data_IF_516862280594
#
_entry.id   IF_516862280594
#
_cell.length_a   1.000
_cell.length_b   1.000
_cell.length_c   1.000
_cell.angle_alpha   90.00
_cell.angle_beta   90.00
_cell.angle_gamma   90.00
#
_symmetry.space_group_name_H-M   'P 1'
#
loop_
_entity.id
_entity.type
_entity.pdbx_description
1 polymer ?
#
# COMPACT_ATOMS: atom_id res chain seq x y z
N UNK A 1 -23.31 27.88 18.14
CA UNK A 1 -21.89 27.73 17.63
C UNK A 1 -21.29 27.12 18.27
N UNK A 2 -20.92 26.05 18.88
CA UNK A 2 -19.83 25.21 19.61
C UNK A 2 -19.99 23.63 19.68
N UNK A 3 -20.41 23.10 18.58
CA UNK A 3 -20.41 21.96 18.87
C UNK A 3 -19.98 20.76 17.28
N UNK A 4 -19.54 21.83 16.57
CA UNK A 4 -18.41 21.44 15.51
C UNK A 4 -17.31 21.37 15.14
N UNK A 5 -16.44 21.92 16.64
CA UNK A 5 -15.21 22.08 16.55
C UNK A 5 -15.03 20.72 17.44
N UNK A 6 -14.70 20.49 18.23
CA UNK A 6 -14.44 19.20 19.01
C UNK A 6 -14.96 17.99 18.47
N UNK A 7 -15.92 17.80 17.09
CA UNK A 7 -15.99 16.66 16.59
C UNK A 7 -14.76 16.44 15.57
N UNK A 8 -14.40 17.76 15.04
CA UNK A 8 -13.40 18.01 14.20
C UNK A 8 -11.38 17.21 15.06
N UNK A 9 -11.37 17.64 16.70
CA UNK A 9 -10.14 17.78 17.17
C UNK A 9 -10.59 15.93 17.56
N UNK A 10 -11.31 15.23 17.75
CA UNK A 10 -11.53 14.03 17.78
C UNK A 10 -10.83 12.63 17.07
N UNK A 11 -11.38 13.52 15.78
CA UNK A 11 -10.86 12.67 14.32
C UNK A 11 -9.79 12.56 14.17
N UNK A 12 -8.61 13.21 14.60
CA UNK A 12 -7.38 13.60 14.54
C UNK A 12 -6.45 12.86 15.52
N UNK A 13 -7.08 11.54 16.55
CA UNK A 13 -6.56 11.94 17.31
C UNK A 13 -6.63 9.51 17.69
N UNK A 14 -7.15 9.22 16.66
CA UNK A 14 -7.28 7.36 16.50
C UNK A 14 -7.17 7.15 15.40
N UNK A 15 -5.88 7.82 14.34
CA UNK A 15 -5.11 7.46 13.12
C UNK A 15 -3.66 6.63 14.45
N UNK A 16 -3.21 6.42 15.42
CA UNK A 16 -2.32 6.13 15.98
C UNK A 16 -2.26 4.76 16.72
N UNK A 17 -3.01 3.78 16.12
CA UNK A 17 -3.15 2.36 16.65
C UNK A 17 -3.32 1.63 15.81
N UNK A 18 -1.97 0.92 14.72
CA UNK A 18 -2.68 -0.91 14.27
C UNK A 18 -1.02 -0.85 13.64
N UNK A 19 0.03 -0.70 14.76
CA UNK A 19 1.32 -1.07 14.30
C UNK A 19 1.86 -2.66 14.38
N UNK A 20 0.88 -3.31 13.53
CA UNK A 20 1.08 -4.84 13.53
C UNK A 20 1.52 -5.63 12.13
N UNK A 21 2.39 -5.37 11.68
CA UNK A 21 3.25 -6.12 10.15
C UNK A 21 2.22 -5.60 9.19
N UNK A 22 1.67 -4.24 8.81
CA UNK A 22 1.17 -3.21 7.86
C UNK A 22 2.12 -2.33 7.34
N UNK A 23 2.67 -2.39 5.50
CA UNK A 23 3.43 -1.56 4.89
C UNK A 23 3.26 -0.69 6.00
N UNK A 24 4.22 -0.17 6.17
CA UNK A 24 3.85 1.37 6.93
C UNK A 24 3.06 2.45 6.46
N UNK A 25 2.20 3.28 6.57
CA UNK A 25 1.43 4.21 6.13
C UNK A 25 2.23 5.22 6.23
N UNK A 26 2.62 6.21 4.82
CA UNK A 26 3.63 7.10 4.30
C UNK A 26 2.87 7.82 4.88
N UNK A 27 3.42 8.67 5.95
CA UNK A 27 3.63 10.01 6.45
C UNK A 27 2.93 10.81 5.61
N UNK A 28 1.81 11.71 5.81
CA UNK A 28 0.86 12.42 4.97
C UNK A 28 1.43 13.92 4.38
N UNK A 29 3.11 14.05 4.72
CA UNK A 29 3.65 15.30 4.87
C UNK A 29 5.67 15.28 4.98
N UNK A 30 5.36 14.14 4.30
CA UNK A 30 6.90 13.90 3.75
C UNK A 30 6.98 14.82 2.15
N UNK A 31 8.13 15.54 2.20
CA UNK A 31 8.64 15.95 1.24
C UNK A 31 8.59 14.93 -0.19
N UNK A 32 8.78 15.28 -1.47
CA UNK A 32 8.91 14.43 -2.95
C UNK A 32 10.52 14.03 -2.06
N UNK A 33 11.42 14.58 -1.95
CA UNK A 33 13.17 14.23 -2.02
C UNK A 33 12.97 13.70 -0.33
N UNK A 34 12.50 13.79 0.26
CA UNK A 34 12.62 12.50 1.95
C UNK A 34 12.02 10.87 1.64
N UNK A 35 10.81 11.48 0.99
CA UNK A 35 10.30 10.22 0.35
C UNK A 35 11.03 9.17 -0.97
N UNK A 36 11.99 10.00 -1.32
CA UNK A 36 13.02 9.09 -2.50
C UNK A 36 13.77 8.80 -1.90
N UNK A 37 14.41 9.17 -0.40
CA UNK A 37 15.72 8.80 0.62
C UNK A 37 15.21 7.72 0.99
N UNK A 38 14.02 7.54 1.84
CA UNK A 38 13.16 6.43 1.73
C UNK A 38 12.67 5.39 0.95
N UNK A 39 12.13 5.49 -0.29
CA UNK A 39 12.78 4.52 -0.92
C UNK A 39 14.12 4.08 -1.32
N UNK A 40 15.62 4.42 -1.64
CA UNK A 40 16.57 3.78 -1.65
C UNK A 40 17.03 3.22 -0.72
N UNK A 41 16.79 3.91 0.80
CA UNK A 41 17.56 2.94 2.05
C UNK A 41 16.16 1.91 1.73
N UNK A 42 14.93 1.43 1.31
CA UNK A 42 14.22 0.33 1.39
C UNK A 42 15.00 -0.54 0.48
N UNK A 43 15.69 -0.36 -0.77
CA UNK A 43 15.88 -0.74 -2.10
C UNK A 43 17.45 -1.50 -1.68
N UNK A 44 18.10 -0.70 -0.82
CA UNK A 44 19.25 -0.94 -0.69
C UNK A 44 19.51 -2.63 0.92
N UNK A 45 18.46 -2.40 1.41
CA UNK A 45 18.13 -3.19 2.18
C UNK A 45 18.10 -4.76 1.63
N UNK A 46 17.61 -4.49 0.77
CA UNK A 46 17.24 -6.70 0.34
C UNK A 46 18.08 -6.30 -1.39
N UNK A 47 18.33 -5.70 -2.09
CA UNK A 47 18.96 -5.53 -3.49
C UNK A 47 20.50 -5.78 -3.34
N UNK A 48 20.65 -6.89 -4.18
CA UNK A 48 22.44 -7.12 -3.62
C UNK A 48 23.81 -6.04 -4.45
N UNK A 49 22.92 -5.53 -5.19
CA UNK A 49 23.87 -4.58 -6.04
C UNK A 49 23.31 -2.65 -5.22
N UNK A 50 24.51 -2.30 -4.86
CA UNK A 50 24.42 -0.78 -4.86
C UNK A 50 23.91 -0.07 -5.61
N UNK A 51 23.90 -0.53 -7.04
CA UNK A 51 23.60 0.56 -8.31
C UNK A 51 22.45 0.93 -7.88
N UNK A 52 21.86 2.03 -8.31
CA UNK A 52 20.73 2.97 -8.18
C UNK A 52 20.33 3.61 -9.14
N UNK A 53 21.26 3.88 -9.87
CA UNK A 53 21.22 4.44 -11.12
C UNK A 53 20.23 4.91 -12.22
N UNK A 54 19.47 3.52 -12.05
CA UNK A 54 18.27 3.39 -13.11
C UNK A 54 17.16 3.82 -12.55
N UNK A 55 17.09 4.04 -10.87
CA UNK A 55 15.72 3.90 -9.89
C UNK A 55 15.75 5.69 -10.32
N UNK A 56 17.42 6.50 -9.74
CA UNK A 56 17.45 7.99 -9.88
C UNK A 56 16.99 8.47 -11.26
N UNK A 57 17.66 7.73 -12.40
CA UNK A 57 17.10 8.04 -13.93
C UNK A 57 15.42 8.04 -14.16
N UNK A 58 14.92 7.18 -13.55
CA UNK A 58 13.42 6.90 -13.36
C UNK A 58 12.54 7.95 -12.69
N UNK A 59 12.84 8.40 -11.28
CA UNK A 59 12.74 9.61 -10.08
C UNK A 59 13.09 10.66 -11.13
N UNK A 60 14.36 10.95 -11.85
CA UNK A 60 14.13 12.21 -12.10
C UNK A 60 13.30 12.63 -13.66
N UNK A 61 12.90 11.80 -14.51
CA UNK A 61 11.99 11.50 -15.38
C UNK A 61 10.33 11.58 -15.02
N UNK A 62 10.56 11.13 -14.19
CA UNK A 62 8.98 11.21 -13.35
C UNK A 62 8.34 12.41 -12.87
N UNK A 63 9.34 13.07 -12.35
CA UNK A 63 9.48 14.39 -11.20
C UNK A 63 9.26 15.54 -12.61
N UNK A 64 9.87 15.36 -13.64
CA UNK A 64 9.93 16.47 -14.55
C UNK A 64 8.64 15.92 -15.41
N UNK A 65 8.40 15.39 -15.71
CA UNK A 65 7.02 14.75 -16.56
C UNK A 65 5.67 15.45 -15.77
N UNK A 66 5.81 15.49 -14.46
CA UNK A 66 4.68 15.59 -13.26
C UNK A 66 4.95 16.80 -12.56
N UNK A 67 5.82 17.99 -13.18
CA UNK A 67 6.19 19.31 -12.83
C UNK A 67 5.02 20.14 -13.06
N UNK A 68 4.35 20.79 -11.46
CA UNK A 68 3.46 21.57 -11.86
C UNK A 68 2.20 20.76 -11.78
N UNK A 69 1.70 19.92 -11.63
CA UNK A 69 0.96 18.88 -11.35
C UNK A 69 0.67 18.47 -10.04
N UNK A 70 -0.75 18.66 -9.42
CA UNK A 70 -1.01 18.34 -8.34
C UNK A 70 -2.02 17.10 -8.08
N UNK A 71 -2.47 16.87 -6.95
CA UNK A 71 -3.48 15.66 -6.77
C UNK A 71 -4.73 16.31 -6.41
N UNK A 72 -5.65 15.64 -6.28
CA UNK A 72 -7.09 16.41 -5.34
C UNK A 72 -7.06 16.69 -3.72
N UNK A 73 -5.91 16.04 -3.10
CA UNK A 73 -5.49 16.02 -2.20
C UNK A 73 -4.58 17.91 -1.54
N UNK A 74 -4.08 18.51 -2.99
CA UNK A 74 -2.96 19.02 -2.80
C UNK A 74 -1.83 19.07 -3.16
N UNK A 75 -1.21 18.06 -2.81
CA UNK A 75 0.07 17.27 -3.01
C UNK A 75 0.75 17.18 -4.48
N UNK A 76 1.93 17.73 -4.52
CA UNK A 76 2.44 17.46 -5.76
C UNK A 76 2.55 15.70 -6.28
N UNK A 77 2.07 15.60 -7.83
CA UNK A 77 1.84 14.11 -8.09
C UNK A 77 2.99 13.32 -8.48
N UNK A 78 4.25 13.84 -7.93
CA UNK A 78 5.38 12.99 -8.13
C UNK A 78 5.22 11.96 -6.76
N UNK A 79 4.59 12.79 -5.67
CA UNK A 79 4.40 11.52 -4.26
C UNK A 79 3.61 10.37 -4.71
N UNK A 80 2.93 10.09 -5.66
CA UNK A 80 2.10 9.20 -5.61
C UNK A 80 3.22 8.27 -6.22
N UNK A 81 3.98 8.37 -7.47
CA UNK A 81 4.59 7.40 -8.16
C UNK A 81 5.85 6.94 -6.78
N UNK A 82 6.00 7.66 -6.48
CA UNK A 82 7.13 7.44 -4.98
C UNK A 82 6.64 6.86 -4.13
N UNK A 83 5.63 6.74 -3.86
CA UNK A 83 4.41 5.81 -2.71
C UNK A 83 4.07 4.66 -3.10
N UNK A 84 3.95 4.44 -4.79
CA UNK A 84 3.30 3.33 -5.53
C UNK A 84 5.22 2.18 -5.31
N UNK A 85 6.32 3.15 -5.24
CA UNK A 85 7.36 2.45 -5.65
C UNK A 85 8.03 2.17 -4.28
N UNK A 86 7.45 2.66 -3.12
CA UNK A 86 8.20 1.98 -1.88
C UNK A 86 6.94 1.07 -1.83
N UNK A 87 6.28 0.83 -1.48
CA UNK A 87 5.04 -0.11 -1.70
C UNK A 87 5.71 -1.66 -2.37
N UNK A 88 6.20 -1.13 -3.51
CA UNK A 88 6.58 -2.40 -4.36
C UNK A 88 7.95 -2.90 -3.39
N UNK A 89 8.63 -2.03 -3.39
CA UNK A 89 10.04 -2.06 -2.61
C UNK A 89 9.83 -2.71 -0.72
N UNK A 90 8.65 -2.74 -0.43
CA UNK A 90 8.54 -3.22 1.20
C UNK A 90 7.91 -4.86 0.48
N UNK A 91 7.58 -5.00 -0.77
CA UNK A 91 7.48 -6.25 -1.13
C UNK A 91 8.86 -7.26 -1.76
N UNK A 92 9.81 -5.92 -1.79
CA UNK A 92 11.26 -6.66 -1.78
C UNK A 92 11.25 -7.29 -3.79
N UNK A 93 10.70 -6.77 -4.55
CA UNK A 93 10.63 -6.64 -6.23
C UNK A 93 12.22 -6.04 -6.63
N UNK A 94 11.96 -6.13 -8.16
CA UNK A 94 13.39 -6.31 -8.76
C UNK A 94 13.28 -4.62 -9.01
N UNK A 95 14.21 -4.62 -9.55
CA UNK A 95 14.63 -2.62 -10.10
C UNK A 95 13.80 -2.33 -11.16
N UNK A 96 13.09 -3.45 -12.21
CA UNK A 96 12.68 -2.94 -13.22
C UNK A 96 11.18 -3.03 -12.85
N UNK A 97 10.64 -3.68 -11.91
CA UNK A 97 9.33 -3.37 -11.14
C UNK A 97 9.31 -2.38 -10.71
N UNK A 98 10.43 -1.69 -9.74
CA UNK A 98 10.77 -0.39 -8.73
C UNK A 98 10.35 0.85 -10.31
N UNK A 99 11.42 0.32 -10.63
CA UNK A 99 11.46 1.60 -12.04
C UNK A 99 10.14 1.69 -12.71
N UNK A 100 9.29 1.14 -13.09
CA UNK A 100 8.20 0.97 -13.89
C UNK A 100 6.94 1.63 -12.93
N UNK A 101 7.02 1.24 -11.92
CA UNK A 101 6.33 2.05 -10.99
C UNK A 101 6.44 3.42 -10.88
N UNK A 102 7.71 3.90 -10.88
CA UNK A 102 8.21 4.82 -10.61
C UNK A 102 7.63 5.61 -12.16
N UNK A 103 7.38 5.19 -13.36
CA UNK A 103 7.12 5.43 -15.02
C UNK A 103 5.52 5.32 -14.83
N UNK A 104 4.97 4.37 -14.02
CA UNK A 104 3.57 3.80 -14.88
C UNK A 104 2.60 5.15 -15.01
N UNK A 105 2.88 6.23 -14.97
CA UNK A 105 2.03 7.20 -14.79
C UNK A 105 2.23 7.90 -16.52
N UNK A 106 3.25 7.82 -16.46
CA UNK A 106 4.37 8.58 -17.39
C UNK A 106 3.85 8.73 -18.84
N UNK A 107 3.56 7.64 -19.57
CA UNK A 107 3.12 7.37 -20.31
C UNK A 107 1.75 7.77 -20.94
N UNK A 108 0.87 7.83 -19.61
CA UNK A 108 -0.46 8.05 -19.84
C UNK A 108 -0.69 9.67 -19.98
N UNK A 109 0.28 10.17 -18.99
CA UNK A 109 -0.35 11.70 -18.24
C UNK A 109 0.94 12.49 -19.27
N UNK A 110 1.91 12.07 -20.23
CA UNK A 110 2.72 13.25 -20.74
C UNK A 110 2.80 12.45 -22.02
N UNK A 111 3.80 12.96 -22.70
CA UNK A 111 4.01 13.13 -24.43
C UNK A 111 5.26 11.84 -24.32
N UNK A 112 5.62 11.47 -23.44
CA UNK A 112 6.93 10.21 -23.66
C UNK A 112 6.26 8.71 -23.85
N UNK A 113 6.69 8.17 -24.65
CA UNK A 113 6.59 7.22 -25.48
C UNK A 113 6.65 5.64 -24.65
N UNK A 114 6.25 4.45 -24.67
CA UNK A 114 6.82 3.28 -24.20
C UNK A 114 7.89 3.35 -25.30
N UNK A 115 8.49 3.47 -26.51
CA UNK A 115 9.62 3.26 -27.40
C UNK A 115 10.74 4.15 -26.55
N UNK A 116 10.24 5.18 -26.21
CA UNK A 116 11.50 5.91 -25.69
C UNK A 116 11.30 5.23 -24.02
N UNK A 117 10.90 5.00 -23.35
CA UNK A 117 10.75 4.26 -22.00
C UNK A 117 11.87 2.82 -22.36
N UNK A 118 11.47 2.14 -23.37
CA UNK A 118 12.40 0.68 -23.96
C UNK A 118 13.75 1.37 -24.75
N UNK A 119 14.16 2.58 -25.16
CA UNK A 119 15.52 2.85 -25.50
C UNK A 119 16.15 3.22 -24.09
N UNK A 120 15.62 3.88 -23.30
CA UNK A 120 16.05 4.43 -21.83
C UNK A 120 16.08 3.46 -20.88
N UNK A 121 15.31 2.58 -20.80
CA UNK A 121 15.55 1.56 -18.98
C UNK A 121 14.99 0.34 -19.82
N UNK A 122 14.85 -0.39 -20.93
CA UNK A 122 15.30 -1.27 -21.77
C UNK A 122 13.61 -1.89 -21.66
N UNK A 123 13.47 -3.20 -23.01
CA UNK A 123 12.62 -3.31 -23.06
C UNK A 123 11.68 -4.21 -21.78
N UNK A 124 12.17 -4.74 -20.84
CA UNK A 124 11.71 -5.23 -19.64
C UNK A 124 10.68 -4.11 -18.80
N UNK A 125 11.20 -2.93 -18.58
CA UNK A 125 10.60 -1.53 -18.09
C UNK A 125 9.33 -1.43 -19.14
N UNK A 126 9.71 -1.25 -19.86
CA UNK A 126 8.69 -1.13 -21.09
C UNK A 126 7.71 -1.96 -21.48
N UNK A 127 7.52 -2.80 -21.09
CA UNK A 127 6.40 -4.27 -21.76
C UNK A 127 5.96 -4.02 -19.83
N UNK A 128 6.47 -3.61 -19.10
CA UNK A 128 5.78 -3.61 -17.38
C UNK A 128 4.90 -2.26 -17.80
N UNK A 129 5.35 -1.27 -18.17
CA UNK A 129 4.70 -0.08 -18.01
C UNK A 129 3.40 -0.13 -19.20
N UNK A 130 3.22 -0.68 -20.45
CA UNK A 130 2.62 -0.59 -21.14
C UNK A 130 1.72 -1.36 -20.81
N UNK A 131 2.13 -2.62 -19.96
CA UNK A 131 1.14 -3.37 -19.11
C UNK A 131 0.07 -2.70 -18.60
N UNK A 132 0.78 -1.82 -17.63
CA UNK A 132 -0.10 -1.23 -16.51
C UNK A 132 -1.16 -0.52 -17.22
N UNK A 133 -0.41 0.66 -18.06
CA UNK A 133 -1.46 1.50 -19.01
C UNK A 133 -2.55 1.08 -19.59
N UNK A 134 -2.46 -0.42 -20.01
CA UNK A 134 -3.48 -1.14 -20.99
C UNK A 134 -4.68 -1.70 -19.58
N UNK A 135 -4.27 -1.61 -18.57
CA UNK A 135 -4.85 -2.29 -17.29
C UNK A 135 -6.18 -1.34 -16.77
N UNK A 136 -5.41 0.27 -17.21
CA UNK A 136 -5.67 1.36 -16.55
C UNK A 136 -6.99 1.68 -17.15
N UNK A 137 -7.37 1.49 -18.47
CA UNK A 137 -8.12 1.97 -19.47
C UNK A 137 -9.60 0.86 -19.38
N UNK A 138 -9.50 -0.19 -18.75
CA UNK A 138 -10.28 -0.86 -17.81
C UNK A 138 -11.10 -0.64 -17.10
N UNK A 139 -12.11 0.17 -17.64
CA UNK A 139 -13.07 0.86 -16.91
C UNK A 139 -14.17 0.24 -16.47
N UNK A 140 -13.95 -0.86 -15.02
CA UNK A 140 -15.29 -1.23 -14.98
C UNK A 140 -15.90 -0.76 -14.58
N UNK A 141 -17.18 -1.38 -15.17
CA UNK A 141 -18.29 -0.53 -15.16
C UNK A 141 -19.40 -0.43 -13.95
N UNK A 142 -19.76 0.78 -13.44
CA UNK A 142 -20.22 1.28 -12.28
C UNK A 142 -21.78 0.24 -11.94
N UNK A 143 -21.47 -0.73 -10.71
CA UNK A 143 -21.87 -1.86 -9.58
C UNK A 143 -23.14 -1.38 -9.12
N UNK A 144 -24.02 0.33 -9.76
CA UNK A 144 -24.90 1.02 -9.18
C UNK A 144 -25.94 -0.02 -9.84
N UNK A 145 -26.74 -0.56 -8.81
CA UNK A 145 -28.35 -1.40 -9.29
C UNK A 145 -28.31 -2.52 -10.16
N UNK A 146 -29.43 -2.91 -10.94
CA UNK A 146 -29.60 -4.34 -11.96
C UNK A 146 -28.58 -3.75 -13.31
N UNK A 147 -27.33 -5.03 -13.06
CA UNK A 147 -26.33 -4.44 -14.10
C UNK A 147 -27.25 -5.12 -15.29
N UNK A 148 -27.04 -4.59 -16.66
CA UNK A 148 -27.54 -5.15 -18.01
C UNK A 148 -26.51 -6.09 -18.37
N UNK A 149 -27.30 -7.00 -19.06
CA UNK A 149 -26.44 -8.06 -19.81
C UNK A 149 -24.63 -7.54 -20.56
N UNK A 150 -24.97 -6.57 -21.10
CA UNK A 150 -23.98 -5.54 -21.60
C UNK A 150 -22.83 -5.45 -20.94
N UNK A 151 -23.36 -4.77 -19.58
CA UNK A 151 -22.03 -4.48 -18.41
C UNK A 151 -21.85 -5.75 -17.86
N UNK A 152 -22.40 -6.64 -17.33
CA UNK A 152 -21.93 -8.48 -17.24
C UNK A 152 -20.47 -8.54 -17.95
N UNK A 153 -20.96 -8.55 -19.50
CA UNK A 153 -19.97 -9.19 -20.86
C UNK A 153 -18.50 -7.79 -20.54
N UNK A 154 -19.06 -6.71 -20.58
CA UNK A 154 -17.46 -5.46 -20.42
C UNK A 154 -16.98 -6.48 -19.14
N UNK A 155 -17.39 -6.55 -18.19
CA UNK A 155 -16.58 -6.75 -16.99
C UNK A 155 -15.84 -7.99 -17.15
N UNK A 156 -16.66 -9.11 -17.21
CA UNK A 156 -15.99 -10.49 -17.69
C UNK A 156 -15.10 -9.89 -18.81
N UNK A 157 -15.01 -9.24 -19.92
CA UNK A 157 -14.04 -8.62 -21.11
C UNK A 157 -12.78 -8.00 -20.73
N UNK A 158 -13.21 -7.23 -19.63
CA UNK A 158 -11.97 -6.62 -18.62
C UNK A 158 -11.35 -7.57 -18.05
N UNK A 159 -11.85 -8.04 -16.97
CA UNK A 159 -11.36 -9.29 -15.98
C UNK A 159 -10.17 -10.19 -16.97
N UNK A 160 -10.81 -10.41 -17.79
CA UNK A 160 -9.80 -11.51 -19.05
C UNK A 160 -8.82 -11.14 -19.35
N UNK A 161 -9.23 -9.45 -20.11
CA UNK A 161 -7.37 -8.66 -20.38
C UNK A 161 -6.81 -8.46 -19.36
N UNK A 162 -7.20 -8.30 -18.01
CA UNK A 162 -6.54 -7.89 -16.44
C UNK A 162 -5.64 -9.35 -16.55
N UNK A 163 -5.93 -10.56 -16.71
CA UNK A 163 -5.44 -12.21 -16.30
C UNK A 163 -4.55 -12.42 -18.18
N UNK A 164 -4.97 -12.07 -18.89
CA UNK A 164 -4.19 -12.03 -20.12
C UNK A 164 -3.36 -11.42 -19.84
N UNK A 165 -3.14 -9.90 -19.21
CA UNK A 165 -1.83 -9.18 -19.12
C UNK A 165 -0.70 -9.79 -17.83
N UNK A 166 -1.50 -10.35 -16.43
CA UNK A 166 -0.63 -11.01 -15.34
C UNK A 166 -0.06 -12.10 -16.39
N UNK A 167 -0.81 -13.06 -17.33
CA UNK A 167 -0.25 -14.43 -17.95
C UNK A 167 1.18 -13.93 -18.48
N UNK A 168 1.12 -12.88 -19.39
CA UNK A 168 2.59 -12.30 -19.87
C UNK A 168 3.73 -11.95 -18.68
N UNK A 169 3.54 -11.03 -17.86
CA UNK A 169 4.36 -10.54 -16.67
C UNK A 169 3.47 -10.47 -15.23
N UNK A 170 3.50 -11.51 -14.26
CA UNK A 170 2.96 -10.92 -13.22
C UNK A 170 3.30 -9.84 -12.46
N UNK A 171 4.61 -9.07 -12.24
CA UNK A 171 4.66 -8.25 -12.14
C UNK A 171 3.55 -6.89 -12.25
N UNK A 172 3.36 -6.67 -13.44
CA UNK A 172 2.08 -5.70 -14.18
C UNK A 172 1.21 -5.64 -12.47
N UNK A 173 0.37 -7.01 -12.62
CA UNK A 173 -0.08 -6.93 -11.74
C UNK A 173 0.10 -6.42 -9.95
N UNK A 174 1.56 -6.82 -9.67
CA UNK A 174 1.86 -6.17 -8.59
C UNK A 174 1.73 -4.81 -8.30
N UNK A 175 2.36 -3.59 -9.27
CA UNK A 175 2.53 -2.35 -9.71
C UNK A 175 0.98 -1.89 -9.72
N UNK A 176 -0.22 -2.34 -10.15
CA UNK A 176 -1.32 -2.02 -10.34
C UNK A 176 -1.93 -2.19 -8.88
N UNK A 177 -1.67 -3.09 -8.05
CA UNK A 177 -2.23 -3.53 -6.76
C UNK A 177 -1.75 -2.58 -5.87
N UNK A 178 0.09 -2.27 -6.06
CA UNK A 178 0.10 -0.71 -4.88
C UNK A 178 0.16 -0.05 -5.66
N UNK A 179 -0.59 0.23 -6.92
CA UNK A 179 -1.13 1.87 -7.43
C UNK A 179 -2.36 1.87 -6.74
N UNK A 180 -3.51 0.53 -6.76
CA UNK A 180 -4.28 0.49 -5.89
C UNK A 180 -4.52 1.07 -4.39
N UNK A 181 -3.63 0.63 -3.71
CA UNK A 181 -3.41 0.32 -2.30
C UNK A 181 -3.36 2.24 -2.38
N UNK A 182 -2.30 2.33 -2.63
CA UNK A 182 -1.78 3.82 -2.62
C UNK A 182 -3.13 4.72 -2.74
N UNK A 183 -4.19 4.38 -4.10
CA UNK A 183 -5.33 5.10 -4.35
C UNK A 183 -6.32 5.03 -3.33
N UNK A 184 -6.36 4.08 -2.88
CA UNK A 184 -7.14 3.62 -1.35
C UNK A 184 -6.97 4.47 0.14
N UNK A 185 -5.34 4.87 0.41
CA UNK A 185 -5.21 5.25 1.58
C UNK A 185 -5.34 7.16 1.30
N UNK A 186 -5.48 7.26 0.20
CA UNK A 186 -5.74 8.61 -0.41
C UNK A 186 -7.23 8.91 -0.76
N UNK A 187 -8.10 8.43 -0.23
CA UNK A 187 -9.29 8.02 -1.46
C UNK A 187 -10.07 9.25 -0.79
N UNK A 188 -9.79 9.79 1.00
CA UNK A 188 -11.10 10.96 1.47
C UNK A 188 -11.00 11.83 0.84
N UNK A 189 -9.98 12.50 0.11
CA UNK A 189 -9.72 13.51 -1.03
C UNK A 189 -10.68 13.70 -2.16
N UNK A 190 -11.81 12.51 -2.42
CA UNK A 190 -12.49 12.13 -3.76
C UNK A 190 -13.85 12.79 -3.18
N UNK A 191 -14.77 12.30 -3.81
CA UNK A 191 -16.25 13.00 -4.02
C UNK A 191 -17.09 11.48 -3.25
N UNK A 192 -18.11 11.22 -2.42
CA UNK A 192 -18.33 10.32 -1.67
C UNK A 192 -18.91 9.18 -3.04
N UNK A 193 -19.59 9.57 -3.71
CA UNK A 193 -20.23 8.52 -5.02
C UNK A 193 -18.61 8.27 -5.01
N UNK A 194 -17.90 8.13 -6.02
CA UNK A 194 -16.37 7.93 -5.93
C UNK A 194 -15.85 7.21 -5.47
N UNK A 195 -15.83 7.16 -3.83
CA UNK A 195 -14.89 6.99 -2.56
C UNK A 195 -16.00 4.98 -2.31
N UNK A 196 -17.35 5.11 -2.46
CA UNK A 196 -17.96 3.99 -2.86
C UNK A 196 -17.79 3.28 -3.78
N UNK A 197 -17.74 3.64 -5.40
CA UNK A 197 -17.17 3.29 -6.15
C UNK A 197 -16.15 2.31 -6.38
N UNK A 198 -15.11 3.16 -5.88
CA UNK A 198 -13.31 2.84 -6.24
C UNK A 198 -13.20 1.16 -5.03
N UNK A 199 -13.74 1.74 -3.82
CA UNK A 199 -14.07 1.07 -2.64
C UNK A 199 -14.90 -0.44 -2.84
N UNK A 200 -15.82 -0.41 -4.02
CA UNK A 200 -16.30 -1.69 -3.53
C UNK A 200 -15.50 -2.34 -5.19
N UNK A 201 -15.14 -1.87 -6.36
CA UNK A 201 -14.53 -2.75 -7.08
C UNK A 201 -12.98 -2.87 -6.24
N UNK A 202 -12.26 -2.30 -5.53
CA UNK A 202 -11.44 -2.86 -4.73
C UNK A 202 -11.47 -4.09 -3.85
N UNK A 203 -12.68 -4.25 -3.12
CA UNK A 203 -13.52 -5.38 -2.63
C UNK A 203 -13.23 -6.57 -3.69
N UNK A 204 -13.83 -6.27 -4.38
CA UNK A 204 -14.65 -7.17 -5.51
C UNK A 204 -13.47 -7.61 -6.73
N UNK A 205 -12.42 -7.18 -6.66
CA UNK A 205 -11.75 -7.34 -7.68
C UNK A 205 -10.03 -7.28 -7.20
N UNK A 206 -10.14 -6.36 -6.74
CA UNK A 206 -8.90 -6.19 -6.75
C UNK A 206 -7.77 -7.08 -4.85
N UNK A 207 -9.10 -7.07 -4.36
CA UNK A 207 -8.66 -7.78 -2.81
C UNK A 207 -8.37 -9.56 -2.90
N UNK A 208 -9.36 -10.04 -3.76
CA UNK A 208 -9.47 -11.64 -4.05
C UNK A 208 -8.38 -11.72 -5.06
N UNK A 209 -7.62 -10.94 -5.90
CA UNK A 209 -6.66 -11.17 -6.71
C UNK A 209 -5.07 -10.97 -5.58
N UNK A 210 -4.96 -10.08 -4.98
CA UNK A 210 -4.27 -9.99 -4.32
C UNK A 210 -4.24 -11.54 -2.74
N UNK A 211 -5.56 -12.10 -2.83
CA UNK A 211 -5.73 -13.48 -1.16
C UNK A 211 -4.99 -14.54 -2.94
N UNK A 212 -5.00 -14.28 -4.30
CA UNK A 212 -4.54 -15.74 -4.66
C UNK A 212 -3.13 -15.56 -5.09
N UNK A 213 -2.38 -14.09 -5.03
CA UNK A 213 -0.94 -14.07 -5.10
C UNK A 213 -0.16 -14.09 -4.20
N UNK A 214 -1.23 -14.43 -2.65
CA UNK A 214 -0.34 -14.67 -1.29
C UNK A 214 0.05 -13.48 -1.14
N UNK A 215 -0.10 -12.49 -1.19
CA UNK A 215 0.14 -10.98 -0.91
C UNK A 215 -0.53 -10.81 0.07
N UNK A 216 -0.55 -10.92 1.44
CA UNK A 216 -1.22 -10.53 2.01
C UNK A 216 -1.70 -9.89 2.83
N UNK A 217 -0.55 -8.53 3.04
CA UNK A 217 -0.37 -7.30 3.13
C UNK A 217 -1.47 -6.47 2.53
N UNK A 218 -1.22 -6.59 1.08
CA UNK A 218 -1.74 -5.29 0.32
C UNK A 218 -2.96 -5.68 0.51
N UNK A 219 -3.75 -7.19 0.84
CA UNK A 219 -4.69 -7.98 0.77
C UNK A 219 -5.64 -7.78 2.29
N UNK A 220 -5.18 -7.75 3.05
CA UNK A 220 -5.71 -6.87 4.38
C UNK A 220 -6.49 -5.60 4.70
N UNK A 221 -4.74 -4.69 4.09
CA UNK A 221 -5.04 -3.31 3.94
C UNK A 221 -5.88 -2.43 2.77
N UNK A 222 -6.39 -3.36 1.88
CA UNK A 222 -7.49 -2.86 1.07
C UNK A 222 -8.89 -3.48 1.44
N UNK A 223 -8.53 -4.48 2.15
CA UNK A 223 -10.28 -4.83 2.77
C UNK A 223 -10.40 -3.84 3.90
N UNK A 224 -9.94 -3.47 4.64
CA UNK A 224 -9.77 -2.67 5.51
C UNK A 224 -10.15 -1.34 5.19
N UNK A 225 -9.35 -0.88 4.01
CA UNK A 225 -9.62 0.56 4.06
C UNK A 225 -11.41 0.44 2.66
N UNK A 226 -11.54 -0.70 2.07
CA UNK A 226 -12.69 -1.33 1.61
C UNK A 226 -13.90 -0.71 2.45
N UNK A 227 -13.95 -1.73 4.01
CA UNK A 227 -14.53 -1.63 4.94
C UNK A 227 -15.03 -0.51 5.21
N UNK A 228 -14.04 0.07 5.64
CA UNK A 228 -14.07 1.44 5.90
C UNK A 228 -14.71 2.79 5.05
N UNK A 229 -14.56 2.76 4.26
CA UNK A 229 -15.71 3.65 2.62
C UNK A 229 -17.07 2.62 2.59
N UNK A 230 -17.36 1.80 2.76
CA UNK A 230 -18.58 0.82 2.69
C UNK A 230 -19.44 0.80 3.65
N UNK A 231 -18.57 0.85 4.49
CA UNK A 231 -19.43 0.14 5.96
C UNK A 231 -18.86 0.92 6.73
N UNK A 232 -19.02 2.40 7.34
CA UNK A 232 -18.39 2.78 8.17
C UNK A 232 -18.51 2.61 9.76
N UNK A 233 -19.55 2.65 10.10
CA UNK A 233 -19.97 2.18 11.00
C UNK A 233 -19.59 1.18 11.84
N UNK A 234 -19.40 -0.08 11.14
CA UNK A 234 -19.19 -1.22 11.05
C UNK A 234 -17.62 -0.91 11.69
N UNK A 235 -17.02 -0.25 10.36
CA UNK A 235 -15.17 -0.55 10.46
C UNK A 235 -14.68 -0.02 12.08
N UNK A 236 -15.88 1.62 12.85
CA UNK A 236 -15.75 2.12 13.63
C UNK A 236 -15.68 1.43 14.69
N UNK A 237 -17.26 0.40 15.17
CA UNK A 237 -17.26 -0.65 16.35
C UNK A 237 -16.01 -1.47 16.03
N UNK A 238 -15.77 -2.02 15.26
CA UNK A 238 -14.24 -3.33 14.90
C UNK A 238 -13.05 -2.52 15.69
N UNK A 239 -12.90 -1.20 15.01
CA UNK A 239 -11.56 -0.96 15.39
C UNK A 239 -11.53 -0.41 17.37
N UNK A 240 -13.00 0.39 17.25
CA UNK A 240 -12.92 0.26 19.08
C UNK A 240 -13.11 -0.99 19.95
N UNK A 241 -13.44 -2.14 18.99
CA UNK A 241 -13.50 -3.14 19.87
C UNK A 241 -12.01 -4.00 20.05
N UNK A 242 -11.36 -3.80 18.99
CA UNK A 242 -9.80 -4.52 18.66
C UNK A 242 -9.06 -3.40 19.85
N UNK A 243 -8.93 -2.42 19.99
CA UNK A 243 -8.39 -1.23 20.72
C UNK A 243 -8.64 -1.43 22.21
N UNK A 244 -9.76 -1.53 22.63
CA UNK A 244 -10.34 -2.49 24.09
C UNK A 244 -9.90 -3.87 24.37
N UNK A 245 -9.64 -4.73 23.68
CA UNK A 245 -9.12 -5.79 23.60
C UNK A 245 -7.47 -5.94 23.46
N UNK A 246 -7.16 -5.08 22.91
CA UNK A 246 -5.50 -4.72 22.88
C UNK A 246 -5.20 -4.27 24.51
N UNK A 247 -6.01 -2.90 25.07
CA UNK A 247 -5.63 -2.36 26.34
C UNK A 247 -6.17 -3.55 27.20
N UNK A 248 -7.07 -4.78 26.99
CA UNK A 248 -7.36 -5.56 27.92
C UNK A 248 -6.18 -6.57 28.38
N UNK A 249 -5.47 -7.14 26.65
CA UNK A 249 -4.17 -7.64 26.93
C UNK A 249 -2.92 -7.07 27.18
N UNK A 250 -2.79 -6.13 27.04
CA UNK A 250 -1.33 -5.28 27.33
C UNK A 250 -1.61 -5.35 29.26
N UNK A 251 -2.62 -5.38 29.72
CA UNK A 251 -2.27 -4.93 31.42
C UNK A 251 -2.51 -6.42 31.43
N UNK A 252 -3.30 -7.60 31.38
CA UNK A 252 -2.73 -8.86 31.41
C UNK A 252 -0.97 -8.99 31.50
N UNK A 253 -0.34 -8.98 30.38
CA UNK A 253 0.53 -9.13 30.07
C UNK A 253 1.69 -8.44 30.72
N UNK A 254 1.20 -7.26 31.02
CA UNK A 254 1.57 -6.10 32.62
C UNK A 254 2.31 -7.02 33.61
N UNK A 255 0.48 -7.12 34.29
CA UNK A 255 0.31 -7.94 35.74
C UNK A 255 1.16 -9.69 35.53
N UNK A 256 1.12 -10.23 34.45
CA UNK A 256 2.42 -11.38 34.47
C UNK A 256 3.68 -11.00 34.21
N UNK A 257 4.41 -10.09 33.93
CA UNK A 257 5.41 -9.80 33.88
C UNK A 257 5.96 -9.19 34.85
N UNK A 258 5.17 -8.60 35.98
CA UNK A 258 5.40 -7.96 37.30
C UNK A 258 5.25 -8.99 38.56
N UNK A 259 4.14 -9.80 37.76
CA UNK A 259 4.50 -11.30 38.97
C UNK A 259 5.57 -12.17 38.57
N UNK A 260 6.18 -12.55 37.81
CA UNK A 260 7.26 -13.27 37.19
C UNK A 260 8.33 -12.16 37.72
N UNK A 261 8.71 -11.14 37.43
CA UNK A 261 9.87 -10.22 37.71
C UNK A 261 10.17 -10.43 39.70
N UNK A 262 8.55 -10.42 40.22
CA UNK A 262 8.69 -10.47 41.68
C UNK A 262 8.99 -11.71 42.16
N UNK A 263 8.78 -12.56 41.38
CA UNK A 263 9.21 -14.07 41.80
C UNK A 263 10.82 -14.60 41.53
N UNK A 264 11.14 -13.94 40.71
CA UNK A 264 12.41 -13.68 40.56
C UNK A 264 13.07 -13.08 41.22
N UNK A 265 13.03 -11.92 41.51
CA UNK A 265 13.65 -10.93 42.27
C UNK A 265 13.89 -11.32 43.91
N UNK A 266 12.56 -12.73 44.13
CA UNK A 266 12.32 -13.25 45.34
C UNK A 266 13.28 -14.43 45.41
N UNK A 267 13.92 -15.13 44.38
CA UNK A 267 14.47 -16.13 44.31
C UNK A 267 16.00 -15.80 44.32
N UNK A 268 16.26 -14.31 44.11
CA UNK A 268 17.81 -13.63 44.12
C UNK A 268 18.39 -14.20 42.93
N UNK A 269 17.52 -13.88 41.81
CA UNK A 269 18.49 -14.39 40.45
C UNK A 269 18.38 -13.44 39.82
N UNK A 270 19.78 -12.31 39.89
CA UNK A 270 19.70 -10.62 39.19
C UNK A 270 19.86 -10.77 37.42
N UNK A 271 20.43 -12.10 36.75
CA UNK A 271 20.76 -12.08 35.83
C UNK A 271 19.19 -12.41 34.59
N UNK A 272 18.28 -13.07 35.34
CA UNK A 272 17.44 -12.71 34.33
C UNK A 272 16.69 -11.31 34.40
N UNK A 273 16.92 -10.61 35.11
CA UNK A 273 15.84 -9.02 34.90
C UNK A 273 15.91 -8.09 33.77
N UNK A 274 16.85 -8.54 32.47
CA UNK A 274 16.98 -7.88 31.37
C UNK A 274 15.81 -8.95 29.85
N UNK A 275 14.10 -8.51 30.58
CA UNK A 275 13.56 -8.65 29.87
C UNK A 275 13.89 -7.50 28.45
N UNK A 276 13.96 -7.70 27.72
CA UNK A 276 14.21 -6.74 26.53
C UNK A 276 12.76 -6.30 26.19
N UNK A 277 12.41 -4.98 26.10
CA UNK A 277 11.41 -4.75 25.77
C UNK A 277 11.12 -4.24 24.10
N UNK A 278 12.23 -5.12 23.39
CA UNK A 278 12.06 -4.82 21.97
C UNK A 278 12.03 -6.52 21.36
N UNK A 279 9.91 -6.65 21.14
CA UNK A 279 9.44 -7.44 20.29
C UNK A 279 10.39 -7.61 19.18
N UNK A 280 11.33 -7.91 18.81
CA UNK A 280 11.98 -8.11 17.81
C UNK A 280 11.21 -10.03 17.60
N UNK A 281 9.52 -10.08 16.89
CA UNK A 281 9.67 -11.66 16.54
C UNK A 281 10.81 -12.04 15.03
N UNK A 282 11.87 -12.45 16.11
CA UNK A 282 12.37 -12.88 14.64
C UNK A 282 11.98 -14.59 14.53
N UNK A 283 11.09 -14.89 13.17
CA UNK A 283 11.06 -15.98 12.91
C UNK A 283 12.37 -16.40 12.18
N UNK A 284 12.51 -17.87 13.22
CA UNK A 284 13.26 -18.60 13.15
C UNK A 284 13.12 -19.69 12.42
N UNK A 285 13.33 -19.94 10.61
CA UNK A 285 13.02 -20.67 10.00
C UNK A 285 13.58 -22.48 10.47
N UNK A 286 12.88 -23.39 10.44
CA UNK A 286 14.07 -24.36 10.46
C UNK A 286 14.73 -24.69 9.59
N UNK A 287 15.67 -25.34 9.83
CA UNK A 287 16.61 -25.71 9.29
C UNK A 287 16.20 -26.80 8.66
N UNK A 288 16.76 -27.46 7.31
CA UNK A 288 16.36 -28.49 7.15
C UNK A 288 17.83 -29.09 6.74
N UNK A 289 17.35 -30.14 7.62
CA UNK A 289 18.58 -31.54 7.50
C UNK A 289 18.26 -32.50 6.30
#
# INVERSE_FOLDING_TARGET
MGMTEEKEKQSNKTELVLDDGRIESIKEFMSPEQLYQDLIERVRKYHPSDDISMIEKAYGIAKSAHEGQVRKSGEPYIIHPLCVAIILADLELDKETIVAGLLHDVVEDTVMTTDEISSQFGPDVALLVDGVTKLQHLHLADNSGNKTEAQLEMQAENLRKMFMAMAKDIRVIMIKLADRLHNMRTLKHMPHEKQIRIARETMDIYAPIAQRLGISKIKVELDDLSLKYLEPDVYYDLVDKIAMRKSEREKYIANIVQEVSDHIGKAGDRKSTRLNSSHEFVSRKPSSA
#
